data_IF_956226060460
#
_entry.id   IF_956226060460
#
_cell.length_a   1.000
_cell.length_b   1.000
_cell.length_c   1.000
_cell.angle_alpha   90.00
_cell.angle_beta   90.00
_cell.angle_gamma   90.00
#
_symmetry.space_group_name_H-M   'P 1'
#
loop_
_entity.id
_entity.type
_entity.pdbx_description
1 polymer ?
#
# COMPACT_ATOMS: atom_id res chain seq x y z
N UNK A 1 12.25 -33.34 1.82
CA UNK A 1 11.35 -32.54 0.12
C UNK A 1 13.00 -31.38 0.19
N UNK A 2 13.93 -31.70 -0.63
CA UNK A 2 14.59 -30.78 -1.33
C UNK A 2 14.12 -29.58 -2.13
N UNK A 3 13.23 -28.25 -1.59
CA UNK A 3 12.93 -27.44 -2.54
C UNK A 3 14.65 -26.77 -3.14
N UNK A 4 15.12 -26.37 -4.54
CA UNK A 4 15.54 -25.61 -5.08
C UNK A 4 15.33 -24.11 -4.44
N UNK A 5 16.42 -23.84 -3.66
CA UNK A 5 16.43 -22.04 -3.40
C UNK A 5 17.17 -21.43 -4.69
N UNK A 6 16.12 -21.67 -5.39
CA UNK A 6 16.07 -20.59 -5.99
C UNK A 6 16.32 -19.17 -5.42
N UNK A 7 17.98 -18.46 -5.66
CA UNK A 7 18.27 -17.40 -4.71
C UNK A 7 17.26 -16.43 -4.88
N UNK A 8 16.54 -16.20 -3.91
CA UNK A 8 15.29 -14.86 -3.69
C UNK A 8 16.09 -13.20 -4.64
N UNK A 9 15.71 -12.98 -5.23
CA UNK A 9 15.80 -11.66 -6.01
C UNK A 9 14.70 -10.92 -5.84
N UNK A 10 14.84 -10.10 -5.52
CA UNK A 10 14.14 -9.21 -5.14
C UNK A 10 13.71 -8.35 -6.72
N UNK A 11 12.84 -7.84 -6.51
CA UNK A 11 12.78 -7.12 -8.20
C UNK A 11 13.22 -5.70 -7.88
N UNK A 12 13.99 -4.80 -9.20
CA UNK A 12 14.93 -3.94 -8.35
C UNK A 12 13.32 -2.79 -8.36
N UNK A 13 13.77 -1.68 -7.23
CA UNK A 13 12.91 -0.52 -7.64
C UNK A 13 13.63 0.50 -8.25
N UNK A 14 12.90 0.95 -9.01
CA UNK A 14 12.47 2.92 -9.49
C UNK A 14 13.47 3.65 -9.10
N UNK A 15 13.01 5.00 -9.11
CA UNK A 15 13.72 5.58 -8.16
C UNK A 15 12.24 6.26 -7.45
N UNK A 16 10.69 5.78 -7.66
CA UNK A 16 9.70 6.17 -6.79
C UNK A 16 9.71 4.75 -5.74
N UNK A 17 10.94 3.82 -5.75
CA UNK A 17 10.90 2.29 -4.98
C UNK A 17 9.72 1.99 -5.40
N UNK A 18 9.10 1.94 -6.37
CA UNK A 18 8.03 1.11 -6.98
C UNK A 18 9.13 -0.35 -8.10
N UNK A 19 8.16 -1.38 -7.83
CA UNK A 19 9.30 -2.47 -8.36
C UNK A 19 8.88 -2.48 -9.69
N UNK A 20 9.74 -3.09 -10.36
CA UNK A 20 10.27 -2.74 -12.02
C UNK A 20 9.64 -4.01 -12.55
N UNK A 21 9.03 -3.93 -12.84
CA UNK A 21 8.17 -5.13 -13.61
C UNK A 21 7.46 -4.90 -15.24
N UNK A 22 7.84 -5.80 -15.62
CA UNK A 22 8.05 -5.37 -17.23
C UNK A 22 5.45 -5.97 -17.54
N UNK A 23 5.60 -5.26 -18.63
CA UNK A 23 3.91 -5.19 -18.76
C UNK A 23 3.37 -6.25 -18.79
N UNK A 24 4.01 -7.41 -18.77
CA UNK A 24 3.17 -9.25 -18.57
C UNK A 24 3.03 -9.09 -17.38
N UNK A 25 4.47 -9.05 -16.34
CA UNK A 25 4.30 -9.23 -14.81
C UNK A 25 3.55 -8.16 -14.44
N UNK A 26 2.93 -7.28 -14.74
CA UNK A 26 2.21 -6.04 -14.32
C UNK A 26 1.23 -6.59 -14.82
N UNK A 27 0.87 -6.77 -15.88
CA UNK A 27 -0.90 -7.99 -16.20
C UNK A 27 -1.31 -8.32 -15.83
N UNK A 28 -0.34 -9.35 -14.87
CA UNK A 28 -0.46 -11.03 -13.91
C UNK A 28 -0.65 -10.29 -12.67
N UNK A 29 -0.18 -9.03 -12.15
CA UNK A 29 -0.06 -8.69 -10.91
C UNK A 29 -1.36 -8.04 -10.28
N UNK A 30 -1.45 -6.86 -11.54
CA UNK A 30 -2.65 -6.22 -11.81
C UNK A 30 -4.40 -6.89 -11.54
N UNK A 31 -4.12 -8.28 -12.87
CA UNK A 31 -5.26 -9.32 -12.62
C UNK A 31 -5.62 -9.89 -11.46
N UNK A 32 -4.51 -10.55 -10.71
CA UNK A 32 -4.43 -11.19 -9.32
C UNK A 32 -5.09 -10.35 -8.12
N UNK A 33 -4.85 -8.62 -8.40
CA UNK A 33 -5.14 -7.69 -7.42
C UNK A 33 -6.80 -7.16 -7.61
N UNK A 34 -7.05 -7.04 -9.08
CA UNK A 34 -8.59 -6.62 -9.14
C UNK A 34 -9.25 -8.16 -9.23
N UNK A 35 -8.98 -9.18 -9.62
CA UNK A 35 -9.95 -10.26 -9.12
C UNK A 35 -9.51 -11.11 -8.57
N UNK A 36 -8.81 -11.52 -7.31
CA UNK A 36 -8.37 -12.38 -6.65
C UNK A 36 -7.36 -13.61 -7.37
N UNK A 37 -7.81 -14.83 -6.26
CA UNK A 37 -6.53 -15.85 -6.71
C UNK A 37 -7.11 -16.36 -8.21
N UNK A 38 -6.48 -17.24 -8.93
CA UNK A 38 -6.77 -17.49 -10.38
C UNK A 38 -5.46 -18.70 -10.24
N UNK A 39 -5.85 -19.52 -11.08
CA UNK A 39 -4.89 -20.62 -11.35
C UNK A 39 -4.55 -20.13 -12.81
N UNK A 40 -3.02 -20.60 -13.49
CA UNK A 40 -2.55 -20.20 -14.44
C UNK A 40 -3.11 -20.55 -16.01
N UNK A 41 -4.08 -21.11 -15.95
CA UNK A 41 -4.63 -21.36 -17.33
C UNK A 41 -6.05 -20.20 -17.34
N UNK A 42 -6.20 -19.85 -16.19
CA UNK A 42 -7.27 -18.41 -16.32
C UNK A 42 -6.51 -17.21 -16.68
N UNK A 43 -5.40 -17.85 -15.81
CA UNK A 43 -4.45 -16.21 -15.90
C UNK A 43 -3.71 -16.19 -17.69
N UNK A 44 -3.97 -17.24 -18.24
CA UNK A 44 -3.30 -16.95 -19.88
C UNK A 44 -4.50 -16.09 -20.07
N UNK A 45 -5.48 -17.10 -20.40
CA UNK A 45 -6.84 -16.53 -20.99
C UNK A 45 -7.02 -15.28 -20.49
N UNK A 46 -6.96 -14.33 -19.50
CA UNK A 46 -7.56 -13.08 -18.91
C UNK A 46 -5.99 -12.30 -19.73
N UNK A 47 -5.39 -12.78 -19.49
CA UNK A 47 -3.70 -11.45 -19.57
C UNK A 47 -3.56 -11.39 -21.46
N UNK A 48 -4.17 -12.94 -22.11
CA UNK A 48 -4.43 -13.43 -23.45
C UNK A 48 -2.55 -13.24 -23.87
N UNK A 49 -1.83 -14.42 -22.68
CA UNK A 49 -0.58 -14.65 -22.95
C UNK A 49 -0.66 -16.07 -22.77
N UNK A 50 0.64 -16.86 -23.44
CA UNK A 50 0.63 -17.97 -23.82
C UNK A 50 0.66 -18.52 -22.28
N UNK A 51 0.69 -20.21 -22.22
CA UNK A 51 0.37 -20.53 -20.61
C UNK A 51 1.81 -20.78 -20.49
N UNK A 52 3.12 -21.30 -21.51
CA UNK A 52 4.62 -21.18 -21.05
C UNK A 52 4.77 -19.99 -20.71
N UNK A 53 4.45 -18.65 -20.92
CA UNK A 53 4.89 -17.39 -20.57
C UNK A 53 4.07 -17.12 -19.61
N UNK A 54 2.75 -17.32 -18.90
CA UNK A 54 2.16 -17.12 -17.69
C UNK A 54 3.43 -17.85 -16.29
N UNK A 55 3.54 -19.24 -16.84
CA UNK A 55 4.13 -20.12 -15.94
C UNK A 55 5.67 -19.75 -15.64
N UNK A 56 6.41 -19.05 -16.25
CA UNK A 56 7.70 -18.42 -16.40
C UNK A 56 7.38 -16.83 -15.21
N UNK A 57 6.31 -15.90 -16.03
CA UNK A 57 5.69 -15.05 -15.09
C UNK A 57 5.77 -15.54 -13.61
N UNK A 58 4.96 -16.22 -13.40
CA UNK A 58 4.47 -16.81 -12.04
C UNK A 58 5.72 -17.06 -10.94
N UNK A 59 6.83 -18.00 -11.88
CA UNK A 59 7.65 -18.30 -10.78
C UNK A 59 8.49 -17.20 -10.76
N UNK A 60 8.74 -16.17 -11.67
CA UNK A 60 9.82 -14.60 -11.16
C UNK A 60 8.97 -14.08 -10.15
N UNK A 61 7.54 -13.98 -10.54
CA UNK A 61 6.83 -13.31 -9.03
C UNK A 61 6.99 -14.23 -7.88
N UNK A 62 6.92 -15.23 -8.10
CA UNK A 62 7.10 -16.09 -6.66
C UNK A 62 8.59 -15.68 -6.49
N UNK A 63 9.25 -16.22 -7.13
CA UNK A 63 11.04 -15.44 -6.47
C UNK A 63 11.32 -14.51 -5.99
N UNK A 64 10.41 -13.47 -6.37
CA UNK A 64 10.60 -11.88 -5.71
C UNK A 64 9.06 -12.07 -5.04
N UNK A 65 8.73 -12.51 -4.35
CA UNK A 65 7.82 -12.56 -2.53
C UNK A 65 6.51 -12.29 -3.12
N UNK A 66 6.25 -11.57 -4.39
CA UNK A 66 4.79 -10.74 -4.91
C UNK A 66 3.55 -11.71 -4.88
N UNK A 67 4.11 -13.08 -5.36
CA UNK A 67 3.17 -13.86 -5.12
C UNK A 67 3.08 -15.22 -4.83
N UNK A 68 2.33 -15.69 -4.15
CA UNK A 68 2.14 -17.02 -3.68
C UNK A 68 1.54 -18.13 -4.33
N UNK A 69 1.24 -19.93 -4.08
CA UNK A 69 0.44 -20.53 -4.13
C UNK A 69 -0.39 -21.27 -2.67
N UNK A 70 -1.87 -21.69 -3.29
CA UNK A 70 -2.02 -22.59 -2.65
C UNK A 70 -2.42 -23.58 -3.29
N UNK A 71 -2.44 -25.19 -2.88
CA UNK A 71 -3.06 -26.63 -3.66
C UNK A 71 -4.28 -26.38 -3.45
N UNK A 72 -5.25 -26.68 -4.23
CA UNK A 72 -6.90 -25.92 -4.16
C UNK A 72 -6.96 -27.67 -4.83
N UNK A 73 -7.25 -28.31 -3.83
CA UNK A 73 -7.61 -30.07 -3.59
C UNK A 73 -9.25 -30.37 -3.66
N UNK A 74 -10.24 -29.46 -3.97
CA UNK A 74 -11.39 -30.00 -3.98
C UNK A 74 -12.02 -29.41 -5.49
N UNK A 75 -11.37 -29.76 -6.58
CA UNK A 75 -12.12 -29.43 -7.77
C UNK A 75 -13.24 -29.70 -7.95
N UNK A 76 -14.39 -29.17 -8.39
CA UNK A 76 -15.95 -29.28 -8.63
C UNK A 76 -16.16 -30.08 -9.50
N UNK A 77 -15.45 -30.30 -10.18
CA UNK A 77 -15.78 -31.81 -10.71
C UNK A 77 -14.48 -32.58 -11.69
N UNK A 78 -14.40 -33.48 -11.16
CA UNK A 78 -12.89 -34.34 -11.62
C UNK A 78 -11.99 -33.65 -11.90
N UNK A 79 -11.00 -33.70 -11.33
CA UNK A 79 -10.20 -32.62 -11.93
C UNK A 79 -8.52 -33.00 -11.01
N UNK A 80 -7.65 -32.93 -11.53
CA UNK A 80 -6.11 -32.86 -11.19
C UNK A 80 -6.19 -31.31 -9.71
N UNK A 81 -5.48 -31.57 -8.76
CA UNK A 81 -5.48 -30.44 -7.95
C UNK A 81 -4.90 -29.18 -8.73
N UNK A 82 -5.23 -27.95 -8.12
CA UNK A 82 -4.58 -26.64 -9.38
C UNK A 82 -3.86 -26.27 -8.35
N UNK A 83 -2.96 -25.39 -8.54
CA UNK A 83 -2.51 -24.62 -8.45
C UNK A 83 -2.88 -23.05 -8.38
N UNK A 84 -3.81 -22.47 -6.99
CA UNK A 84 -4.33 -21.26 -6.97
C UNK A 84 -3.52 -20.55 -6.47
N UNK A 85 -2.86 -19.20 -7.46
CA UNK A 85 -1.97 -18.29 -7.25
C UNK A 85 -2.34 -16.98 -6.78
N UNK A 86 -1.71 -16.77 -5.74
CA UNK A 86 -2.83 -15.06 -4.78
C UNK A 86 -1.29 -14.12 -4.74
N UNK A 87 -1.41 -13.05 -4.65
CA UNK A 87 -0.39 -11.69 -4.50
C UNK A 87 0.00 -12.33 -2.91
N UNK A 88 0.79 -11.43 -2.41
CA UNK A 88 1.27 -11.71 -0.85
C UNK A 88 1.06 -10.09 -0.84
N UNK A 89 1.28 -10.13 0.50
CA UNK A 89 1.31 -8.42 1.04
C UNK A 89 2.32 -7.90 0.08
N UNK A 90 3.45 -8.12 -0.03
CA UNK A 90 4.56 -7.35 -0.88
C UNK A 90 3.86 -7.39 -2.36
N UNK A 91 2.65 -8.09 -2.48
CA UNK A 91 2.35 -8.67 -3.79
C UNK A 91 1.40 -7.30 -4.24
N UNK A 92 0.60 -7.46 -2.88
CA UNK A 92 -0.97 -6.56 -2.99
C UNK A 92 -0.22 -4.71 -3.01
N UNK A 93 0.01 -4.46 -1.99
CA UNK A 93 1.35 -3.33 -2.21
C UNK A 93 2.38 -2.76 -3.69
N UNK A 94 2.70 -3.09 -3.99
CA UNK A 94 2.84 -3.92 -5.51
C UNK A 94 2.15 -3.18 -6.46
N UNK A 95 1.08 -3.89 -6.63
CA UNK A 95 0.13 -3.53 -7.54
C UNK A 95 -0.89 -2.11 -7.46
N UNK A 96 -0.52 -1.57 -5.83
CA UNK A 96 -1.32 -0.33 -5.72
C UNK A 96 -0.36 0.51 -6.13
N UNK A 97 0.90 0.16 -5.98
CA UNK A 97 1.98 1.00 -6.36
C UNK A 97 2.17 1.35 -7.74
N UNK A 98 1.82 0.11 -8.61
CA UNK A 98 1.97 0.06 -10.48
C UNK A 98 0.64 0.75 -10.77
N UNK A 99 -0.12 0.70 -10.10
CA UNK A 99 -1.65 1.85 -10.69
C UNK A 99 -1.27 2.84 -10.10
N UNK A 100 -0.98 3.58 -9.35
CA UNK A 100 -0.93 4.96 -8.85
C UNK A 100 0.83 5.56 -9.30
N UNK A 101 1.59 4.27 -10.14
CA UNK A 101 2.63 4.85 -11.02
C UNK A 101 2.37 5.64 -12.30
N UNK A 102 1.05 4.44 -12.78
CA UNK A 102 1.52 4.53 -14.38
C UNK A 102 0.66 5.88 -15.02
N UNK A 103 1.45 6.04 -16.44
CA UNK A 103 1.25 7.90 -16.59
C UNK A 103 0.25 7.97 -17.29
N UNK A 104 -0.33 6.69 -17.79
CA UNK A 104 -1.16 6.60 -19.06
C UNK A 104 -2.86 5.91 -18.78
N UNK A 105 -3.40 5.72 -17.25
CA UNK A 105 -4.51 5.42 -16.57
C UNK A 105 -5.50 6.49 -16.12
N UNK A 106 -6.51 6.89 -16.64
CA UNK A 106 -7.24 7.69 -16.40
C UNK A 106 -8.31 6.84 -15.77
N UNK A 107 -9.33 7.48 -14.83
CA UNK A 107 -10.43 7.53 -13.85
C UNK A 107 -10.60 6.09 -13.45
N UNK A 108 -10.50 5.06 -13.98
CA UNK A 108 -10.80 3.91 -13.52
C UNK A 108 -9.60 3.49 -12.74
N UNK A 109 -8.38 3.97 -12.29
CA UNK A 109 -7.52 3.36 -11.62
C UNK A 109 -7.95 3.25 -10.21
N UNK A 110 -8.54 4.53 -9.48
CA UNK A 110 -9.62 4.74 -8.85
C UNK A 110 -10.32 3.34 -8.22
N UNK A 111 -11.53 2.82 -9.52
CA UNK A 111 -11.97 2.34 -9.44
C UNK A 111 -11.65 0.74 -9.03
N UNK A 112 -10.54 0.15 -9.97
CA UNK A 112 -9.45 -0.62 -10.00
C UNK A 112 -9.01 -0.78 -8.75
N UNK A 113 -8.52 0.11 -7.78
CA UNK A 113 -8.19 0.13 -6.49
C UNK A 113 -9.25 -0.14 -5.85
N UNK A 114 -10.51 0.19 -5.63
CA UNK A 114 -11.34 -0.18 -4.67
C UNK A 114 -11.83 -0.95 -4.48
N UNK A 115 -12.15 -2.25 -6.15
CA UNK A 115 -12.52 -3.25 -6.21
C UNK A 115 -10.94 -4.29 -6.02
N UNK A 116 -9.68 -3.94 -6.12
CA UNK A 116 -8.70 -4.83 -5.57
C UNK A 116 -8.81 -4.93 -3.91
N UNK A 117 -9.00 -4.07 -3.01
CA UNK A 117 -8.93 -3.62 -2.13
C UNK A 117 -10.19 -4.63 -1.34
N UNK A 118 -11.29 -4.35 -1.71
CA UNK A 118 -12.65 -5.44 -1.86
C UNK A 118 -12.70 -6.69 -2.14
N UNK A 119 -11.83 -7.19 -2.93
CA UNK A 119 -11.64 -8.35 -3.01
C UNK A 119 -10.41 -8.87 -2.29
N UNK A 120 -9.72 -8.24 -1.77
CA UNK A 120 -8.75 -9.08 -1.07
C UNK A 120 -8.65 -9.25 0.21
N UNK A 121 -9.99 -8.17 0.74
CA UNK A 121 -10.58 -8.21 2.22
C UNK A 121 -10.93 -9.77 2.38
N UNK A 122 -11.51 -10.34 1.12
CA UNK A 122 -12.29 -11.68 1.45
C UNK A 122 -11.70 -13.02 1.26
N UNK A 123 -10.20 -12.50 1.19
CA UNK A 123 -9.06 -13.73 0.71
C UNK A 123 -8.21 -14.21 1.86
N UNK A 124 -7.92 -15.50 1.94
CA UNK A 124 -7.28 -15.94 2.92
C UNK A 124 -5.24 -15.43 3.66
N UNK A 125 -5.20 -14.51 2.25
CA UNK A 125 -4.09 -13.31 2.70
C UNK A 125 -4.94 -11.97 2.71
N UNK A 126 -5.80 -11.90 3.10
CA UNK A 126 -6.36 -10.64 3.45
C UNK A 126 -6.24 -9.87 4.41
N UNK A 127 -5.91 -10.30 5.59
CA UNK A 127 -5.81 -9.99 7.14
C UNK A 127 -5.34 -8.40 6.97
N UNK A 128 -4.30 -7.95 6.20
CA UNK A 128 -4.27 -6.45 6.05
C UNK A 128 -5.22 -5.53 5.69
N UNK A 129 -6.34 -5.81 5.13
CA UNK A 129 -7.25 -5.27 5.02
C UNK A 129 -8.35 -5.36 5.70
N UNK A 130 -8.36 -6.12 6.03
CA UNK A 130 -9.22 -6.94 7.69
C UNK A 130 -8.75 -6.21 8.45
N UNK A 131 -7.94 -5.64 8.90
CA UNK A 131 -7.15 -5.41 9.88
C UNK A 131 -6.79 -3.58 9.91
N UNK A 132 -6.92 -3.16 8.65
CA UNK A 132 -6.50 -1.72 8.32
C UNK A 132 -7.91 -1.03 8.44
N UNK A 133 -8.35 -0.17 9.21
CA UNK A 133 -9.33 0.89 9.83
C UNK A 133 -9.53 1.62 7.88
N UNK A 134 -8.25 2.07 7.61
CA UNK A 134 -8.37 2.63 6.37
C UNK A 134 -8.96 2.40 5.03
N UNK A 135 -7.97 0.63 4.89
CA UNK A 135 -8.59 -0.08 3.67
C UNK A 135 -9.70 -0.63 3.75
N UNK A 136 -10.62 -1.06 4.83
CA UNK A 136 -11.75 -1.39 5.23
C UNK A 136 -12.99 -0.05 4.77
N UNK A 137 -12.73 1.00 5.03
CA UNK A 137 -13.11 1.99 4.63
C UNK A 137 -12.94 2.93 3.90
N UNK A 138 -11.85 2.17 2.36
CA UNK A 138 -11.36 3.02 1.19
C UNK A 138 -12.64 3.41 0.60
N UNK A 139 -13.99 3.01 -0.01
CA UNK A 139 -14.55 3.28 -0.60
C UNK A 139 -15.47 4.02 0.23
N UNK A 140 -15.76 4.28 1.54
CA UNK A 140 -16.71 5.37 2.02
C UNK A 140 -15.66 6.72 2.10
N UNK A 141 -14.04 6.36 2.08
CA UNK A 141 -13.43 7.50 1.84
C UNK A 141 -13.34 8.42 0.69
N UNK A 142 -13.14 7.22 -0.51
CA UNK A 142 -13.43 8.02 -1.78
C UNK A 142 -14.66 8.76 -1.87
N UNK A 143 -15.81 8.18 -2.23
CA UNK A 143 -17.03 8.56 -2.44
C UNK A 143 -18.00 10.01 -1.00
N UNK A 144 -16.79 9.77 -0.11
CA UNK A 144 -17.24 11.38 0.72
C UNK A 144 -16.24 11.92 -0.16
N UNK A 145 -14.77 12.21 -0.63
CA UNK A 145 -13.96 12.60 -0.99
C UNK A 145 -14.74 13.65 -2.11
N UNK A 146 -15.20 12.68 -3.51
CA UNK A 146 -15.90 12.83 -4.57
C UNK A 146 -16.94 13.54 -4.19
N UNK A 147 -17.43 13.50 -3.45
CA UNK A 147 -19.18 14.56 -2.76
C UNK A 147 -18.55 15.97 -2.08
N UNK A 148 -17.19 16.02 -1.77
CA UNK A 148 -16.90 17.23 -1.28
C UNK A 148 -16.46 18.19 -1.96
N UNK A 149 -16.71 19.29 -1.56
CA UNK A 149 -16.83 20.77 -2.84
C UNK A 149 -15.46 21.22 -2.40
N UNK A 150 -14.71 20.49 -1.56
CA UNK A 150 -13.56 20.95 -0.83
C UNK A 150 -11.92 20.66 -2.53
N UNK A 151 -11.92 21.81 -2.55
CA UNK A 151 -10.85 21.81 -3.50
C UNK A 151 -9.80 22.12 -2.84
N UNK A 152 -8.35 21.16 -2.70
CA UNK A 152 -7.34 21.36 -2.65
C UNK A 152 -6.53 22.74 -3.14
N UNK A 153 -6.59 23.60 -2.54
CA UNK A 153 -5.80 24.68 -3.54
C UNK A 153 -4.14 24.49 -3.54
N UNK A 154 -3.58 23.86 -4.19
CA UNK A 154 -2.10 23.41 -4.64
C UNK A 154 -1.40 24.93 -4.52
N UNK A 155 -1.14 25.42 -4.09
CA UNK A 155 0.09 26.85 -3.69
C UNK A 155 1.48 26.41 -3.38
N UNK A 156 2.42 26.89 -4.38
CA UNK A 156 4.13 26.40 -3.84
C UNK A 156 4.01 26.70 -2.53
N UNK A 157 3.67 27.22 -1.53
CA UNK A 157 3.58 27.17 0.07
C UNK A 157 3.55 25.92 0.14
N UNK A 158 2.51 25.22 -0.21
CA UNK A 158 2.01 23.93 0.49
C UNK A 158 3.01 22.64 -0.19
N UNK A 159 4.51 23.03 -0.06
CA UNK A 159 5.42 22.12 -0.08
C UNK A 159 6.72 21.99 0.62
N UNK A 160 6.64 22.94 1.21
CA UNK A 160 7.05 23.37 2.59
C UNK A 160 7.47 21.65 3.35
N UNK A 161 8.92 21.66 3.09
CA UNK A 161 9.13 19.72 3.51
C UNK A 161 9.05 18.47 2.97
N UNK A 162 8.56 18.60 1.73
CA UNK A 162 8.61 17.61 0.64
C UNK A 162 9.71 17.47 0.42
N UNK A 163 10.36 16.24 -0.27
CA UNK A 163 11.96 16.24 -0.83
C UNK A 163 11.10 16.68 -2.55
N UNK A 164 11.57 16.63 -3.51
CA UNK A 164 11.55 17.00 -5.04
C UNK A 164 10.72 15.84 -5.37
N UNK A 165 11.09 14.83 -5.26
CA UNK A 165 10.80 13.34 -5.21
C UNK A 165 9.17 13.17 -4.93
N UNK A 166 8.87 13.24 -3.76
CA UNK A 166 7.74 13.76 -3.36
C UNK A 166 6.23 14.64 -4.15
N UNK A 167 6.83 15.85 -4.35
CA UNK A 167 6.46 16.78 -5.37
C UNK A 167 6.45 16.20 -6.46
N UNK A 168 7.52 15.49 -7.35
CA UNK A 168 6.66 15.03 -8.60
C UNK A 168 5.53 14.12 -8.25
N UNK A 169 5.73 13.25 -7.34
CA UNK A 169 4.40 12.43 -7.30
C UNK A 169 3.25 12.87 -7.67
N UNK A 170 3.67 13.86 -5.97
CA UNK A 170 1.86 14.36 -5.74
C UNK A 170 1.51 15.90 -7.15
N UNK A 171 2.25 16.04 -7.54
CA UNK A 171 1.80 17.13 -8.98
C UNK A 171 1.23 15.79 -9.79
N UNK A 172 1.60 14.35 -10.05
CA UNK A 172 1.72 13.46 -10.81
C UNK A 172 -0.34 13.05 -10.52
N UNK A 173 -0.30 13.07 -8.99
CA UNK A 173 -1.46 12.18 -8.84
C UNK A 173 -2.54 13.43 -8.57
N UNK A 174 -2.01 14.43 -8.30
CA UNK A 174 -3.30 15.60 -7.84
C UNK A 174 -3.82 16.11 -9.60
N UNK A 175 -2.71 16.04 -10.25
CA UNK A 175 -3.27 16.91 -11.86
C UNK A 175 -4.36 15.70 -12.49
N UNK A 176 -4.18 14.71 -11.65
CA UNK A 176 -4.91 13.24 -12.50
C UNK A 176 -6.18 13.17 -11.50
N UNK A 177 -6.29 13.26 -10.03
CA UNK A 177 -6.90 13.15 -9.59
C UNK A 177 -7.47 14.20 -8.43
N UNK A 178 -8.69 14.79 -8.76
CA UNK A 178 -9.00 15.35 -7.94
C UNK A 178 -8.70 14.97 -6.21
N UNK A 179 -8.63 14.22 -5.88
CA UNK A 179 -8.68 13.15 -4.41
C UNK A 179 -7.52 13.06 -3.79
N UNK A 180 -5.84 13.58 -4.54
CA UNK A 180 -4.90 13.25 -5.06
C UNK A 180 -4.19 13.17 -3.51
N UNK A 181 -4.62 13.33 -2.33
CA UNK A 181 -3.61 13.66 -0.72
C UNK A 181 -3.90 11.90 -0.56
N UNK A 182 -5.27 11.57 -0.99
CA UNK A 182 -5.44 9.94 -0.52
C UNK A 182 -4.77 9.11 -0.97
N UNK A 183 -4.30 9.01 -2.28
CA UNK A 183 -4.05 8.30 -3.52
C UNK A 183 -2.78 8.11 -3.17
N UNK A 184 -2.05 9.84 -3.03
CA UNK A 184 -0.94 9.78 -2.04
C UNK A 184 -0.49 9.29 -1.29
N UNK A 185 -0.99 9.13 0.01
CA UNK A 185 -0.91 8.58 1.24
C UNK A 185 -1.16 7.07 1.09
N UNK A 186 -1.85 6.73 0.11
CA UNK A 186 -1.90 5.36 -0.35
C UNK A 186 -0.75 4.33 -0.93
N UNK A 187 -0.20 5.80 -1.50
CA UNK A 187 1.05 4.80 -2.49
C UNK A 187 2.37 4.90 -1.36
N UNK A 188 2.56 6.29 -0.21
CA UNK A 188 3.53 6.43 0.17
C UNK A 188 3.21 5.54 1.24
N UNK A 189 2.31 4.95 1.95
CA UNK A 189 2.53 4.10 2.93
C UNK A 189 2.28 2.25 2.25
N UNK A 190 2.13 2.20 1.30
CA UNK A 190 2.43 1.02 0.08
C UNK A 190 3.63 1.23 -0.10
N UNK A 191 4.77 1.92 -0.19
CA UNK A 191 5.96 1.57 -0.46
C UNK A 191 6.17 1.40 0.31
N UNK A 192 6.35 2.04 1.87
CA UNK A 192 6.76 1.37 3.09
C UNK A 192 6.63 -0.02 3.77
N UNK A 193 5.24 0.11 3.19
CA UNK A 193 4.81 -1.62 3.66
C UNK A 193 5.61 -2.61 2.43
N UNK A 194 5.51 -2.34 0.96
CA UNK A 194 5.84 -3.07 0.31
C UNK A 194 8.00 -3.37 0.76
N UNK A 195 8.44 -2.34 0.73
CA UNK A 195 10.20 -1.94 1.91
C UNK A 195 10.06 -3.13 2.63
N UNK A 196 9.02 -3.16 3.72
CA UNK A 196 9.29 -4.07 5.04
C UNK A 196 9.33 -5.19 4.51
N UNK A 197 8.14 -5.77 3.95
CA UNK A 197 8.22 -7.17 3.19
C UNK A 197 8.99 -7.83 2.59
N UNK A 198 9.76 -7.41 1.44
CA UNK A 198 10.94 -7.22 0.54
C UNK A 198 11.88 -7.83 1.63
N UNK A 199 12.30 -6.48 2.43
CA UNK A 199 14.09 -6.45 3.27
C UNK A 199 13.29 -7.47 4.06
N UNK A 200 12.39 -8.42 4.56
CA UNK A 200 12.77 -9.70 5.46
C UNK A 200 12.53 -8.68 6.82
N UNK A 201 12.31 -7.44 6.98
CA UNK A 201 12.13 -6.89 8.30
C UNK A 201 11.04 -7.45 9.34
N UNK A 202 9.97 -8.22 8.37
CA UNK A 202 9.18 -8.94 9.03
C UNK A 202 9.48 -9.09 10.46
N UNK A 203 10.71 -9.81 10.39
CA UNK A 203 11.04 -10.11 12.06
C UNK A 203 10.44 -9.16 13.14
N UNK A 204 11.07 -7.56 13.28
CA UNK A 204 10.38 -6.93 14.18
C UNK A 204 9.03 -6.49 14.36
N UNK A 205 8.06 -6.69 13.07
CA UNK A 205 7.18 -6.35 13.65
C UNK A 205 5.50 -7.17 13.38
N UNK A 206 5.97 -8.31 13.19
CA UNK A 206 5.40 -9.59 12.45
C UNK A 206 5.34 -10.21 13.94
N UNK A 207 5.78 -9.66 15.39
CA UNK A 207 5.93 -10.75 16.05
C UNK A 207 4.56 -10.26 16.89
N UNK A 208 3.84 -9.10 16.59
CA UNK A 208 2.45 -8.43 17.03
C UNK A 208 1.22 -8.50 16.60
N UNK A 209 1.19 -9.39 15.29
CA UNK A 209 0.37 -9.76 14.29
C UNK A 209 -1.15 -8.97 13.87
N UNK A 210 -0.51 -7.80 13.92
CA UNK A 210 -1.67 -6.91 13.11
C UNK A 210 -1.09 -5.84 11.89
N UNK A 211 -0.68 -6.42 10.93
CA UNK A 211 0.00 -5.70 9.66
C UNK A 211 -1.01 -4.33 9.32
N UNK A 212 -2.18 -3.91 9.23
CA UNK A 212 -3.14 -3.54 9.16
C UNK A 212 -3.37 -2.38 9.77
N UNK A 213 -2.68 -2.39 11.22
CA UNK A 213 -2.72 -1.50 12.12
C UNK A 213 -1.58 -0.71 11.90
N UNK A 214 -0.26 -1.08 11.39
CA UNK A 214 0.88 -1.13 10.52
C UNK A 214 1.04 -0.15 9.39
N UNK A 215 0.26 -0.01 8.83
CA UNK A 215 -0.42 0.08 7.67
C UNK A 215 -0.92 1.77 7.65
N UNK A 216 -2.07 1.65 8.79
CA UNK A 216 -2.91 2.72 9.69
C UNK A 216 -1.78 3.74 9.96
N UNK A 217 -1.10 3.32 10.64
CA UNK A 217 -0.02 4.19 11.34
C UNK A 217 0.72 4.99 10.41
N UNK A 218 1.03 4.62 9.19
CA UNK A 218 2.22 4.93 7.92
C UNK A 218 1.24 5.58 7.60
N UNK A 219 0.21 5.28 7.26
CA UNK A 219 -1.17 5.82 6.18
C UNK A 219 -1.55 7.49 7.17
N UNK A 220 -1.92 7.40 8.31
CA UNK A 220 -2.68 8.17 9.21
C UNK A 220 -1.71 9.66 9.47
N UNK A 221 -0.30 8.96 9.80
CA UNK A 221 1.03 9.72 9.78
C UNK A 221 1.16 10.35 8.58
N UNK A 222 0.67 10.34 7.45
CA UNK A 222 1.36 10.82 6.36
C UNK A 222 0.06 12.05 5.73
N UNK A 223 -1.28 11.51 6.53
CA UNK A 223 -2.22 12.34 6.08
C UNK A 223 -2.48 13.32 7.69
N UNK A 224 -1.51 13.57 8.48
CA UNK A 224 -1.51 14.33 9.83
C UNK A 224 -0.12 15.44 9.58
N UNK A 225 0.77 14.58 8.93
CA UNK A 225 2.41 15.48 9.11
C UNK A 225 2.14 15.95 7.17
N UNK A 226 1.33 15.57 6.50
CA UNK A 226 2.02 15.91 4.94
C UNK A 226 3.23 15.46 4.41
N UNK A 227 4.12 15.02 5.12
CA UNK A 227 5.26 14.57 4.44
C UNK A 227 6.15 13.51 5.57
N UNK A 228 7.07 12.87 4.40
CA UNK A 228 8.03 12.12 5.47
C UNK A 228 8.80 12.75 6.64
N UNK A 229 8.97 14.10 5.92
CA UNK A 229 9.89 15.12 6.79
C UNK A 229 9.27 15.72 7.84
N UNK A 230 7.75 15.47 8.22
CA UNK A 230 7.34 16.00 9.78
C UNK A 230 6.99 17.59 9.87
N UNK A 231 6.83 18.32 8.85
CA UNK A 231 6.04 19.18 8.90
C UNK A 231 4.54 19.46 9.10
N UNK A 232 3.87 19.85 9.55
CA UNK A 232 2.68 19.88 9.73
C UNK A 232 1.88 21.00 9.01
N UNK A 233 1.14 20.33 8.14
CA UNK A 233 0.45 21.22 7.17
C UNK A 233 -1.15 21.78 7.24
N UNK A 234 -1.52 22.65 7.82
CA UNK A 234 -2.89 22.61 8.68
C UNK A 234 -3.97 22.61 7.20
N UNK A 235 -3.81 22.96 6.12
CA UNK A 235 -4.93 23.45 5.00
C UNK A 235 -5.09 21.55 4.84
N UNK A 236 -3.70 21.13 5.31
CA UNK A 236 -4.25 19.43 4.22
C UNK A 236 -5.53 18.26 5.89
N UNK A 237 -5.03 19.13 6.55
CA UNK A 237 -5.80 18.41 8.33
C UNK A 237 -7.46 18.88 8.19
N UNK A 238 -7.84 20.23 7.49
CA UNK A 238 -8.93 20.96 7.21
C UNK A 238 -9.77 19.77 6.36
N UNK A 239 -9.32 19.82 5.40
CA UNK A 239 -9.71 18.52 4.40
C UNK A 239 -10.03 17.38 4.42
N UNK A 240 -9.09 16.67 5.27
CA UNK A 240 -8.68 15.01 5.85
C UNK A 240 -10.11 14.93 6.80
N UNK A 241 -10.27 15.83 7.82
CA UNK A 241 -11.14 16.12 8.78
C UNK A 241 -12.30 16.44 8.20
N UNK A 242 -12.67 17.08 7.30
CA UNK A 242 -13.86 17.06 6.47
C UNK A 242 -14.30 16.17 6.18
N UNK A 243 -13.72 15.13 5.55
CA UNK A 243 -13.91 13.43 5.12
C UNK A 243 -14.36 12.65 6.20
N UNK A 244 -13.53 12.59 7.39
CA UNK A 244 -14.07 11.33 8.44
C UNK A 244 -14.62 12.14 9.24
N UNK A 245 -14.91 13.36 9.51
CA UNK A 245 -16.06 13.61 10.86
C UNK A 245 -17.41 12.76 10.95
N UNK A 246 -17.55 12.75 9.52
CA UNK A 246 -18.80 11.51 9.95
C UNK A 246 -18.68 9.94 9.77
N UNK A 247 -17.66 9.96 10.27
CA UNK A 247 -17.43 8.41 10.47
C UNK A 247 -16.57 7.78 11.90
N UNK A 248 -17.05 7.85 13.00
CA UNK A 248 -16.39 7.71 14.47
C UNK A 248 -15.61 6.88 14.84
N UNK A 249 -15.13 5.80 13.78
CA UNK A 249 -14.53 4.85 13.68
C UNK A 249 -12.78 5.45 13.00
N UNK A 250 -13.06 6.03 12.02
CA UNK A 250 -12.12 6.92 11.02
C UNK A 250 -11.84 8.21 12.30
N UNK A 251 -12.31 8.86 12.36
CA UNK A 251 -12.06 9.73 13.52
C UNK A 251 -11.28 9.10 14.78
N UNK A 252 -11.97 8.57 15.17
CA UNK A 252 -11.26 7.83 16.55
C UNK A 252 -9.95 7.14 16.43
N UNK A 253 -9.50 6.53 15.38
CA UNK A 253 -8.49 6.06 14.47
C UNK A 253 -7.34 7.07 14.69
N UNK A 254 -7.96 8.19 13.43
CA UNK A 254 -6.78 9.19 13.44
C UNK A 254 -6.29 10.15 14.76
N UNK A 255 -7.38 9.78 15.49
CA UNK A 255 -7.34 10.78 17.17
C UNK A 255 -6.37 10.04 17.90
N UNK A 256 -6.22 8.25 18.02
CA UNK A 256 -5.08 7.68 18.86
C UNK A 256 -4.36 8.30 18.18
N UNK A 257 -3.78 8.10 16.79
CA UNK A 257 -2.53 8.20 15.94
C UNK A 257 -1.95 9.60 16.43
N UNK A 258 -2.60 10.77 16.36
CA UNK A 258 -2.03 11.90 16.52
C UNK A 258 -1.53 11.93 17.89
N UNK A 259 -2.35 11.42 19.01
CA UNK A 259 -2.18 11.17 20.41
C UNK A 259 -0.65 10.58 20.77
N UNK A 260 -0.96 9.42 19.62
CA UNK A 260 0.50 8.61 20.23
C UNK A 260 1.81 9.08 19.34
N UNK A 261 1.53 9.77 18.03
CA UNK A 261 2.93 11.18 17.68
C UNK A 261 3.39 11.92 18.35
N UNK A 262 2.03 12.41 19.38
CA UNK A 262 2.74 13.68 20.36
C UNK A 262 3.32 12.49 21.71
N UNK A 263 3.14 11.45 21.91
CA UNK A 263 3.59 10.91 23.16
C UNK A 263 5.04 10.41 22.94
N UNK A 264 4.92 10.34 21.67
CA UNK A 264 6.37 9.55 21.03
C UNK A 264 7.27 10.71 20.83
N UNK A 265 6.61 12.25 20.42
CA UNK A 265 7.92 13.14 20.69
C UNK A 265 8.09 13.62 21.53
N UNK A 266 7.32 13.56 23.05
CA UNK A 266 7.53 14.19 24.24
C UNK A 266 8.43 13.05 24.64
N UNK A 267 8.00 11.61 24.76
CA UNK A 267 9.32 10.89 24.83
C UNK A 267 10.90 11.06 24.31
N UNK A 268 11.00 11.12 22.83
CA UNK A 268 11.78 11.30 22.69
C UNK A 268 12.86 12.96 23.14
N UNK A 269 11.80 13.95 22.95
CA UNK A 269 12.50 14.98 23.63
C UNK A 269 12.81 14.71 25.36
N UNK A 270 12.62 13.89 25.96
CA UNK A 270 13.01 13.60 27.56
C UNK A 270 14.42 12.69 27.33
N UNK A 271 14.01 11.32 26.56
CA UNK A 271 15.58 11.24 26.23
C UNK A 271 16.77 11.55 25.81
N UNK A 272 16.47 12.68 24.82
CA UNK A 272 17.38 13.61 23.94
C UNK A 272 18.00 14.33 25.36
N UNK A 273 16.95 15.22 26.20
CA UNK A 273 17.64 16.07 26.98
C UNK A 273 18.72 15.40 28.48
N UNK A 274 17.98 13.92 28.61
CA UNK A 274 18.24 13.53 29.19
C UNK A 274 20.18 12.92 28.87
N UNK A 275 20.08 12.41 27.68
CA UNK A 275 21.33 12.53 27.00
C UNK A 275 22.34 13.51 27.22
N UNK A 276 21.70 14.92 26.80
CA UNK A 276 22.53 16.32 27.06
C UNK A 276 23.02 16.61 28.62
N UNK A 277 22.32 15.79 29.28
CA UNK A 277 22.21 16.17 30.76
C UNK A 277 23.23 15.63 31.80
N UNK A 278 23.90 13.85 30.67
CA UNK A 278 25.10 12.94 31.07
C UNK A 278 26.57 13.70 30.21
N UNK A 279 26.09 14.60 29.01
CA UNK A 279 27.07 14.77 29.13
C UNK A 279 27.77 16.50 29.42
N UNK A 280 26.81 16.83 29.54
CA UNK A 280 27.11 18.68 30.45
C UNK A 280 27.67 18.59 31.95
N UNK A 281 27.51 16.96 32.50
CA UNK A 281 28.03 16.88 34.06
C UNK A 281 29.32 16.51 33.92
N UNK A 282 29.93 16.41 32.94
CA UNK A 282 31.65 16.74 32.66
C UNK A 282 32.29 18.04 33.12
#
# INVERSE_FOLDING_TARGET
MHGNKTSQTPFKTDSTGCPILNKNQEAVVLNLFEHGQSYGNALATITNLEQQTVSAIIQRLEAGKLVCFSEYNNPPVKGAPRKMYSLTAAGFFAAIMVLLKNDDTPLDTAQVIEKGISQYSTMQFGDIVCSSVFLNKWSIIIQKTKSSNYILLSTSENYHGWSEKQRVIFETIEKKYPYGMWFLALRLASREMYRLFIDGVESTYAHEGDVGYYFDLIFGGFIAMGSEEGLLMPYQLDFCCSILKDDDELMSCMLCYIEEANNFAKKAIEQYEAVIAKYHKK
#
